data_IF_316441874177
#
_entry.id   IF_316441874177
#
_cell.length_a   1.000
_cell.length_b   1.000
_cell.length_c   1.000
_cell.angle_alpha   90.00
_cell.angle_beta   90.00
_cell.angle_gamma   90.00
#
_symmetry.space_group_name_H-M   'P 1'
#
loop_
_entity.id
_entity.type
_entity.pdbx_description
1 polymer ?
#
# COMPACT_ATOMS: atom_id res chain seq x y z
N UNK A 1 24.00 -10.91 -10.29
CA UNK A 1 22.78 -9.74 -10.41
C UNK A 1 22.92 -8.60 -11.95
N UNK A 2 22.20 -8.94 -12.43
CA UNK A 2 21.54 -8.01 -13.84
C UNK A 2 21.54 -6.47 -13.26
N UNK A 3 22.52 -5.81 -13.67
CA UNK A 3 22.21 -4.26 -13.37
C UNK A 3 21.79 -3.48 -14.05
N UNK A 4 20.09 -3.00 -14.15
CA UNK A 4 20.11 -1.93 -15.16
C UNK A 4 20.49 -0.82 -14.80
N UNK A 5 20.46 -0.14 -15.57
CA UNK A 5 20.37 1.88 -15.47
C UNK A 5 19.52 2.47 -14.73
N UNK A 6 19.82 3.36 -13.93
CA UNK A 6 19.31 4.15 -13.28
C UNK A 6 18.12 4.58 -14.92
N UNK A 7 16.36 4.77 -14.50
CA UNK A 7 15.66 5.39 -15.42
C UNK A 7 15.07 6.58 -14.76
N UNK A 8 15.33 7.61 -15.30
CA UNK A 8 14.63 9.05 -14.93
C UNK A 8 13.50 9.18 -15.21
N UNK A 9 13.02 8.76 -16.11
CA UNK A 9 11.73 8.77 -16.91
C UNK A 9 11.04 8.07 -15.82
N UNK A 10 11.31 6.62 -15.87
CA UNK A 10 10.47 5.49 -14.75
C UNK A 10 10.28 6.12 -13.42
N UNK A 11 11.45 7.22 -12.84
CA UNK A 11 11.45 7.61 -11.58
C UNK A 11 10.62 8.69 -11.50
N UNK A 12 10.46 9.82 -12.48
CA UNK A 12 9.63 10.59 -12.72
C UNK A 12 8.19 10.26 -13.14
N UNK A 13 7.45 9.13 -13.58
CA UNK A 13 6.42 8.79 -13.58
C UNK A 13 5.70 8.00 -12.33
N UNK A 14 6.49 7.19 -11.46
CA UNK A 14 5.92 6.55 -10.29
C UNK A 14 6.42 7.35 -9.33
N UNK A 15 7.09 8.45 -9.11
CA UNK A 15 7.11 9.49 -8.17
C UNK A 15 5.98 10.50 -8.38
N UNK A 16 5.93 10.93 -9.82
CA UNK A 16 4.78 11.84 -9.87
C UNK A 16 3.35 11.00 -8.99
N UNK A 17 3.25 9.69 -9.92
CA UNK A 17 1.78 9.34 -9.52
C UNK A 17 2.12 8.84 -8.23
N UNK A 18 2.88 8.80 -7.33
CA UNK A 18 2.24 8.43 -5.97
C UNK A 18 2.01 9.87 -5.28
N UNK A 19 2.94 11.10 -5.92
CA UNK A 19 2.07 12.44 -5.53
C UNK A 19 0.65 12.77 -5.75
N UNK A 20 0.57 12.34 -6.61
CA UNK A 20 -1.10 12.19 -7.10
C UNK A 20 -1.64 11.70 -6.38
N UNK A 21 -1.48 10.56 -5.61
CA UNK A 21 -1.99 9.35 -4.82
C UNK A 21 -2.06 10.35 -3.43
N UNK A 22 -1.25 10.70 -3.03
CA UNK A 22 -0.97 11.80 -1.78
C UNK A 22 -2.21 12.61 -2.17
N UNK A 23 -2.08 13.55 -3.14
CA UNK A 23 -3.54 14.30 -3.05
C UNK A 23 -4.63 14.12 -3.03
N UNK A 24 -5.00 12.38 -3.90
CA UNK A 24 -5.99 11.73 -3.99
C UNK A 24 -6.73 11.46 -2.38
N UNK A 25 -5.72 11.14 -1.79
CA UNK A 25 -6.11 10.45 -0.51
C UNK A 25 -6.66 11.55 0.46
N UNK A 26 -6.38 13.05 0.34
CA UNK A 26 -6.93 13.95 1.49
C UNK A 26 -8.32 13.93 1.40
N UNK A 27 -9.06 13.87 1.00
CA UNK A 27 -10.42 14.08 0.58
C UNK A 27 -10.88 12.86 2.15
N UNK A 28 -10.61 11.26 1.96
CA UNK A 28 -11.04 10.33 2.38
C UNK A 28 -10.89 10.53 3.88
N UNK A 29 -9.25 10.66 4.20
CA UNK A 29 -8.35 11.34 5.28
C UNK A 29 -9.25 12.79 6.05
N UNK A 30 -9.22 13.31 5.71
CA UNK A 30 -10.30 14.60 6.17
C UNK A 30 -11.53 14.17 6.80
N UNK A 31 -11.93 13.50 6.07
CA UNK A 31 -13.74 12.98 6.63
C UNK A 31 -13.29 12.16 7.50
N UNK A 32 -12.34 10.98 8.09
CA UNK A 32 -12.07 10.19 8.84
C UNK A 32 -11.95 11.32 10.00
N UNK A 33 -10.87 12.37 9.66
CA UNK A 33 -10.61 12.76 10.93
C UNK A 33 -11.41 14.06 11.11
N UNK A 34 -12.99 14.01 10.56
CA UNK A 34 -13.51 15.06 10.85
C UNK A 34 -13.68 15.88 12.12
N UNK A 35 -13.90 14.52 13.18
CA UNK A 35 -14.21 14.83 14.64
C UNK A 35 -13.23 16.18 15.37
N UNK A 36 -12.14 14.93 15.26
CA UNK A 36 -10.78 15.46 15.43
C UNK A 36 -10.51 17.12 15.05
N UNK A 37 -10.61 17.42 13.80
CA UNK A 37 -10.20 18.64 13.44
C UNK A 37 -11.53 19.56 14.04
N UNK A 38 -12.85 19.30 14.36
CA UNK A 38 -13.60 19.75 15.01
C UNK A 38 -13.31 20.13 16.45
N UNK A 39 -12.13 19.13 16.78
CA UNK A 39 -12.17 19.32 18.66
C UNK A 39 -11.04 20.36 19.16
N UNK A 40 -10.34 20.73 17.90
CA UNK A 40 -8.78 21.25 18.58
C UNK A 40 -8.56 22.51 17.54
N UNK A 41 -8.22 23.63 18.04
CA UNK A 41 -7.72 24.75 17.61
C UNK A 41 -6.67 24.12 16.41
N UNK A 42 -6.32 24.95 15.18
CA UNK A 42 -5.25 24.42 14.45
C UNK A 42 -4.24 25.55 14.96
N UNK A 43 -2.77 25.04 15.16
CA UNK A 43 -1.97 26.25 15.18
C UNK A 43 -1.59 26.98 14.01
N UNK A 44 -2.12 26.43 12.94
CA UNK A 44 -1.74 27.13 11.18
C UNK A 44 -3.18 26.56 10.26
N UNK A 45 -3.28 27.54 9.52
CA UNK A 45 -4.48 27.91 8.52
C UNK A 45 -4.36 25.84 8.49
N UNK A 46 -5.63 25.56 7.95
CA UNK A 46 -5.45 23.80 7.55
C UNK A 46 -4.86 23.64 6.11
N UNK A 47 -5.55 24.45 5.26
CA UNK A 47 -4.81 24.72 3.55
C UNK A 47 -3.12 24.78 4.29
N UNK A 48 -2.61 25.63 4.57
CA UNK A 48 -1.05 25.57 4.84
C UNK A 48 -0.51 24.29 5.48
N UNK A 49 -1.43 23.25 6.26
CA UNK A 49 -1.20 22.37 6.79
C UNK A 49 -1.19 20.73 5.49
N UNK A 50 -2.05 21.38 4.77
CA UNK A 50 -2.25 20.16 3.97
C UNK A 50 -0.74 20.63 2.86
N UNK A 51 -0.73 21.97 2.29
CA UNK A 51 -0.06 21.96 0.96
C UNK A 51 1.71 21.51 2.31
N UNK A 52 2.21 21.66 3.50
CA UNK A 52 3.40 21.23 4.19
C UNK A 52 3.47 19.56 4.11
N UNK A 53 2.07 18.74 4.50
CA UNK A 53 2.29 17.45 3.92
C UNK A 53 2.26 17.12 2.66
N UNK A 54 1.73 17.13 1.82
CA UNK A 54 1.84 17.13 0.11
C UNK A 54 3.55 17.38 -0.08
N UNK A 55 4.23 18.70 0.33
CA UNK A 55 5.09 18.46 0.20
C UNK A 55 6.55 17.82 0.61
N UNK A 56 5.92 17.13 1.90
CA UNK A 56 7.05 16.40 3.22
C UNK A 56 6.84 14.92 2.31
N UNK A 57 5.30 14.60 1.91
CA UNK A 57 5.29 13.69 1.38
C UNK A 57 5.82 12.98 -0.16
N UNK A 58 5.85 14.64 -1.02
CA UNK A 58 6.49 14.40 -2.03
C UNK A 58 8.28 15.04 -2.18
N UNK A 59 8.89 14.88 -0.97
CA UNK A 59 9.91 14.55 -0.89
C UNK A 59 10.51 12.94 -0.32
N UNK A 60 9.82 13.06 0.94
CA UNK A 60 9.82 11.48 0.99
C UNK A 60 9.53 10.42 -0.12
N UNK A 61 8.44 10.40 -0.93
CA UNK A 61 8.27 9.61 -2.66
C UNK A 61 9.28 9.60 -3.37
N UNK A 62 10.16 10.93 -3.73
CA UNK A 62 11.15 10.80 -4.00
C UNK A 62 12.43 10.26 -3.88
N UNK A 63 13.23 10.12 -2.40
CA UNK A 63 13.55 9.56 -2.28
C UNK A 63 13.60 7.78 -2.32
N UNK A 64 11.72 7.76 -1.70
CA UNK A 64 11.83 6.22 -1.55
C UNK A 64 11.92 5.33 -3.07
N UNK A 65 11.36 6.37 -4.07
CA UNK A 65 11.19 6.26 -5.21
C UNK A 65 12.55 5.73 -5.91
N UNK A 66 13.11 6.80 -6.00
CA UNK A 66 15.15 6.61 -5.95
C UNK A 66 15.87 5.40 -5.69
N UNK A 67 15.68 4.90 -4.30
CA UNK A 67 16.38 4.12 -3.78
C UNK A 67 15.34 2.06 -4.22
N UNK A 68 14.20 2.60 -4.19
CA UNK A 68 13.71 1.69 -4.68
C UNK A 68 13.96 1.15 -6.17
N UNK A 69 13.92 1.76 -6.98
CA UNK A 69 14.41 1.79 -8.24
C UNK A 69 16.18 1.27 -8.40
N UNK A 70 16.87 2.05 -7.44
CA UNK A 70 18.33 1.37 -7.50
C UNK A 70 17.99 0.20 -6.88
N UNK A 71 17.43 -0.38 -5.66
CA UNK A 71 17.47 -2.03 -5.39
C UNK A 71 16.54 -2.72 -6.20
N UNK A 72 15.77 -2.28 -6.83
CA UNK A 72 15.01 -3.76 -7.23
C UNK A 72 15.80 -3.75 -8.84
N UNK A 73 16.33 -2.66 -9.20
CA UNK A 73 17.22 -2.93 -10.56
C UNK A 73 18.24 -3.98 -10.14
N UNK A 74 18.47 -4.12 -8.93
CA UNK A 74 19.82 -5.38 -8.37
C UNK A 74 19.16 -6.38 -7.96
N UNK A 75 18.13 -6.73 -7.74
CA UNK A 75 17.37 -7.79 -7.23
C UNK A 75 16.67 -8.30 -8.48
N UNK A 76 16.70 -7.57 -9.69
CA UNK A 76 16.11 -8.30 -10.75
C UNK A 76 14.62 -8.08 -10.65
N UNK A 77 13.70 -7.26 -9.96
CA UNK A 77 12.36 -6.60 -9.99
C UNK A 77 12.34 -5.33 -11.35
N UNK A 78 10.88 -5.07 -11.24
CA UNK A 78 11.20 -3.65 -11.20
C UNK A 78 9.13 -2.98 -11.97
N UNK A 79 9.24 -2.28 -12.72
CA UNK A 79 7.76 -2.23 -13.61
C UNK A 79 7.83 -1.98 -14.66
N UNK A 80 7.67 -3.56 -15.03
CA UNK A 80 7.49 -4.74 -16.84
C UNK A 80 6.95 -3.58 -17.34
N UNK A 81 5.44 -2.78 -17.41
CA UNK A 81 4.78 -2.43 -18.38
C UNK A 81 5.35 -0.90 -18.67
N UNK A 82 5.50 -0.11 -17.36
CA UNK A 82 6.29 1.36 -17.94
C UNK A 82 7.79 0.93 -18.36
N UNK A 83 8.09 0.27 -18.15
CA UNK A 83 9.70 -0.13 -18.70
C UNK A 83 9.64 -0.33 -20.05
N UNK A 84 8.67 -1.10 -20.34
CA UNK A 84 7.98 -1.09 -22.02
C UNK A 84 7.54 -0.20 -23.06
N UNK A 85 6.81 0.61 -22.17
CA UNK A 85 6.48 1.51 -22.72
C UNK A 85 7.58 2.60 -22.59
N UNK A 86 8.42 3.04 -21.83
CA UNK A 86 9.53 3.77 -22.30
C UNK A 86 10.52 3.06 -23.17
N UNK A 87 10.30 2.15 -23.53
CA UNK A 87 11.16 1.24 -24.51
C UNK A 87 10.57 1.20 -25.71
N UNK A 88 9.45 1.58 -26.16
CA UNK A 88 8.79 1.56 -27.05
C UNK A 88 8.22 0.14 -27.08
N UNK A 89 8.25 -0.62 -26.73
CA UNK A 89 8.11 -1.97 -26.73
C UNK A 89 6.58 -2.26 -26.66
N UNK A 90 6.15 -3.25 -27.58
CA UNK A 90 4.66 -3.56 -26.69
C UNK A 90 4.39 -4.03 -25.75
N UNK A 91 3.34 -3.14 -25.31
CA UNK A 91 2.95 -3.42 -23.58
C UNK A 91 1.34 -4.58 -23.59
N UNK A 92 0.86 -4.41 -24.83
CA UNK A 92 -0.86 -5.16 -24.97
C UNK A 92 -0.76 -6.65 -23.93
N UNK A 93 0.20 -7.12 -24.48
CA UNK A 93 0.32 -8.54 -23.99
C UNK A 93 0.77 -8.82 -22.45
N UNK A 94 1.69 -7.66 -22.11
CA UNK A 94 2.09 -7.80 -20.48
C UNK A 94 0.64 -7.34 -19.89
N UNK A 95 0.31 -6.14 -20.21
CA UNK A 95 -1.24 -5.87 -20.14
C UNK A 95 -1.93 -7.14 -19.65
N UNK A 96 -2.16 -7.69 -21.04
CA UNK A 96 -3.41 -8.78 -21.07
C UNK A 96 -2.98 -10.47 -19.93
N UNK A 97 -1.81 -10.07 -19.58
CA UNK A 97 -0.76 -11.57 -18.58
C UNK A 97 -0.82 -11.46 -17.00
N UNK A 98 -0.98 -9.71 -16.64
CA UNK A 98 -1.32 -9.30 -15.20
C UNK A 98 -2.27 -8.86 -15.17
N UNK A 99 -3.31 -7.98 -15.96
CA UNK A 99 -4.41 -7.22 -15.40
C UNK A 99 -5.65 -8.59 -15.01
N UNK A 100 -5.89 -9.57 -15.89
CA UNK A 100 -6.93 -10.26 -15.10
C UNK A 100 -6.49 -10.69 -14.19
N UNK A 101 -5.26 -11.70 -13.37
CA UNK A 101 -4.75 -12.00 -12.37
C UNK A 101 -4.48 -11.20 -11.14
N UNK A 102 -4.00 -10.33 -11.18
CA UNK A 102 -4.07 -8.84 -10.26
C UNK A 102 -5.11 -8.20 -9.82
N UNK A 103 -6.41 -8.28 -10.65
CA UNK A 103 -7.73 -8.01 -10.19
C UNK A 103 -8.67 -8.54 -9.47
N UNK A 104 -8.38 -9.97 -9.77
CA UNK A 104 -9.28 -11.59 -9.24
C UNK A 104 -8.49 -11.63 -8.11
N UNK A 105 -7.33 -11.37 -7.70
CA UNK A 105 -6.18 -11.37 -6.42
C UNK A 105 -6.37 -10.34 -5.59
N UNK A 106 -6.52 -9.19 -6.12
CA UNK A 106 -7.32 -7.57 -5.38
C UNK A 106 -8.93 -8.34 -5.06
N UNK A 107 -9.33 -8.64 -5.74
CA UNK A 107 -10.61 -8.59 -5.17
C UNK A 107 -10.64 -10.12 -4.33
N UNK A 108 -9.84 -10.86 -4.80
CA UNK A 108 -9.94 -12.28 -3.63
C UNK A 108 -9.35 -11.24 -1.88
N UNK A 109 -7.99 -10.56 -2.17
CA UNK A 109 -7.61 -9.80 -0.79
C UNK A 109 -8.73 -9.00 -0.42
N UNK A 110 -9.42 -8.08 -0.73
CA UNK A 110 -11.09 -7.62 -0.76
C UNK A 110 -11.73 -8.28 0.10
N UNK A 111 -12.06 -9.38 -0.28
CA UNK A 111 -13.18 -10.45 -0.01
C UNK A 111 -12.77 -11.27 1.67
N UNK A 112 -11.22 -11.44 1.53
CA UNK A 112 -10.76 -12.40 2.53
C UNK A 112 -11.09 -11.16 3.78
N UNK A 113 -10.45 -9.75 3.59
CA UNK A 113 -10.56 -9.02 4.59
C UNK A 113 -11.63 -8.93 4.97
N UNK A 114 -12.84 -8.32 4.50
CA UNK A 114 -14.06 -8.36 4.90
C UNK A 114 -14.49 -10.02 5.15
N UNK A 115 -14.29 -10.81 5.20
CA UNK A 115 -15.17 -12.31 5.81
C UNK A 115 -14.13 -11.94 7.15
N UNK A 116 -12.42 -12.10 7.19
CA UNK A 116 -12.27 -12.20 8.55
C UNK A 116 -12.87 -10.97 9.12
N UNK A 117 -12.84 -9.64 9.05
CA UNK A 117 -13.12 -8.66 10.10
C UNK A 117 -14.80 -8.80 10.03
N UNK A 118 -15.41 -9.38 9.83
CA UNK A 118 -17.22 -9.25 9.77
C UNK A 118 -17.29 -10.67 10.34
N UNK A 119 -16.56 -11.71 10.86
CA UNK A 119 -17.22 -13.03 11.09
C UNK A 119 -16.20 -13.49 12.63
N UNK A 120 -14.56 -12.77 12.29
CA UNK A 120 -13.98 -12.94 13.71
C UNK A 120 -13.63 -11.94 14.11
N UNK A 121 -13.03 -10.52 13.58
CA UNK A 121 -13.12 -9.21 14.41
C UNK A 121 -14.05 -8.26 14.99
N UNK A 122 -15.11 -8.33 14.19
CA UNK A 122 -16.21 -7.58 14.79
C UNK A 122 -16.80 -8.19 16.25
N UNK A 123 -17.22 -9.50 16.12
CA UNK A 123 -17.61 -9.95 17.10
C UNK A 123 -16.75 -9.78 18.85
N UNK A 124 -15.55 -10.02 18.58
CA UNK A 124 -14.31 -10.45 19.17
C UNK A 124 -14.74 -8.50 19.79
N UNK A 125 -14.44 -7.61 19.28
CA UNK A 125 -14.39 -5.69 19.62
C UNK A 125 -15.58 -5.66 20.03
N UNK A 126 -16.80 -6.27 19.44
CA UNK A 126 -18.18 -6.30 20.22
C UNK A 126 -18.14 -6.79 21.80
N UNK A 127 -17.38 -8.00 21.90
CA UNK A 127 -17.12 -8.42 23.22
C UNK A 127 -16.39 -7.91 24.26
N UNK A 128 -15.10 -7.28 23.88
CA UNK A 128 -14.14 -6.10 24.21
C UNK A 128 -14.79 -4.99 24.84
N UNK A 129 -15.48 -4.28 23.90
CA UNK A 129 -15.79 -2.60 24.20
C UNK A 129 -17.63 -2.78 24.55
N UNK A 130 -17.96 -3.30 24.25
CA UNK A 130 -19.41 -3.57 24.20
C UNK A 130 -19.90 -2.86 22.79
N UNK A 131 -21.16 -1.79 23.70
CA UNK A 131 -21.89 -0.83 23.05
C UNK A 131 -20.55 0.59 22.72
N UNK A 132 -19.56 0.92 23.23
CA UNK A 132 -18.91 1.50 23.45
C UNK A 132 -18.03 2.04 21.91
N UNK A 133 -18.20 0.45 21.33
CA UNK A 133 -17.30 0.37 20.20
C UNK A 133 -18.25 1.41 18.82
N UNK A 134 -19.43 1.51 19.20
CA UNK A 134 -20.54 2.36 18.18
C UNK A 134 -20.17 3.40 18.27
N UNK A 135 -19.80 4.23 19.32
CA UNK A 135 -18.72 6.01 19.28
C UNK A 135 -17.53 5.91 18.82
N UNK A 136 -16.93 4.91 18.54
CA UNK A 136 -15.58 5.17 17.83
C UNK A 136 -15.99 5.81 16.17
N UNK A 137 -14.95 6.25 15.40
CA UNK A 137 -14.73 6.86 14.04
C UNK A 137 -14.55 6.14 13.38
N UNK A 138 -14.65 5.07 13.60
CA UNK A 138 -15.28 3.69 12.69
C UNK A 138 -16.67 3.79 11.98
N UNK A 139 -17.51 4.25 12.88
CA UNK A 139 -18.56 4.84 12.17
C UNK A 139 -18.84 5.97 10.84
N UNK A 140 -17.85 6.23 10.81
CA UNK A 140 -17.89 7.75 9.90
C UNK A 140 -17.24 6.91 8.17
N UNK A 141 -18.06 6.82 7.41
CA UNK A 141 -17.72 6.00 6.15
C UNK A 141 -17.86 7.44 5.06
N UNK A 142 -16.73 7.16 4.81
CA UNK A 142 -16.36 8.29 3.39
C UNK A 142 -17.26 7.74 2.54
N UNK A 143 -17.91 8.37 1.99
CA UNK A 143 -18.07 8.34 0.25
C UNK A 143 -17.46 8.03 -0.70
N UNK A 144 -18.13 6.75 -1.59
CA UNK A 144 -17.68 5.74 -2.20
C UNK A 144 -16.64 7.30 -3.11
N UNK A 145 -16.49 7.77 -3.65
CA UNK A 145 -16.08 9.07 -4.69
C UNK A 145 -14.82 9.20 -3.81
N UNK A 146 -14.63 9.20 -2.41
CA UNK A 146 -13.52 9.57 -1.91
C UNK A 146 -12.88 8.49 -1.55
N UNK A 147 -13.47 7.30 -1.78
CA UNK A 147 -12.36 5.72 -1.45
C UNK A 147 -11.87 5.78 -2.31
N UNK A 148 -12.52 5.91 -3.75
CA UNK A 148 -11.99 5.36 -5.23
C UNK A 148 -10.70 6.56 -5.36
N UNK A 149 -10.59 8.02 -4.74
CA UNK A 149 -9.34 8.63 -5.19
C UNK A 149 -8.12 8.16 -3.70
N UNK A 150 -8.66 7.54 -2.92
CA UNK A 150 -7.86 6.76 -2.13
C UNK A 150 -7.48 5.15 -2.17
N UNK A 151 -7.72 4.96 -3.40
CA UNK A 151 -7.39 3.18 -3.61
C UNK A 151 -6.12 3.94 -4.51
N UNK A 152 -5.92 5.34 -5.17
CA UNK A 152 -4.69 5.27 -6.31
C UNK A 152 -3.49 6.08 -5.05
N UNK A 153 -3.64 5.64 -4.20
CA UNK A 153 -2.77 5.99 -3.20
C UNK A 153 -2.37 4.64 -2.28
N UNK A 154 -3.11 4.00 -2.22
CA UNK A 154 -3.15 2.46 -2.06
C UNK A 154 -2.19 1.67 -3.00
N UNK A 155 -2.95 2.00 -4.21
CA UNK A 155 -2.60 1.19 -5.12
C UNK A 155 -1.04 1.95 -5.84
N UNK A 156 -0.53 3.08 -5.40
CA UNK A 156 0.43 3.65 -6.01
C UNK A 156 1.70 3.75 -5.07
N UNK A 157 1.55 4.78 -4.08
CA UNK A 157 2.30 5.32 -3.00
C UNK A 157 2.26 4.11 -2.48
N UNK A 158 1.73 3.53 -1.39
CA UNK A 158 1.74 2.55 -0.70
C UNK A 158 2.60 0.92 -1.48
N UNK A 159 2.42 0.68 -2.60
CA UNK A 159 3.31 -0.21 -3.55
C UNK A 159 5.22 0.61 -3.69
N UNK A 160 4.77 1.27 -4.11
CA UNK A 160 6.21 2.25 -3.74
C UNK A 160 6.77 2.02 -2.72
N UNK A 161 6.51 2.82 -1.65
CA UNK A 161 6.93 2.28 -0.34
C UNK A 161 6.98 0.87 -0.05
N UNK A 162 6.36 0.17 0.09
CA UNK A 162 6.79 -1.29 0.81
C UNK A 162 6.60 -2.70 -0.35
N UNK A 163 6.44 -2.34 -1.82
CA UNK A 163 7.02 -3.62 -2.59
C UNK A 163 8.24 -2.77 -3.08
N UNK A 164 8.29 -1.36 -3.66
CA UNK A 164 9.31 -1.09 -4.88
C UNK A 164 10.50 -0.77 -3.83
N UNK A 165 10.25 -0.19 -2.41
CA UNK A 165 11.43 -0.05 -1.54
C UNK A 165 11.57 -0.77 -0.96
N UNK A 166 11.02 -1.18 0.24
CA UNK A 166 11.07 -1.65 1.23
C UNK A 166 11.20 -3.23 1.17
N UNK A 167 10.63 -4.06 0.57
CA UNK A 167 10.63 -5.38 0.07
C UNK A 167 11.63 -5.60 -0.90
N UNK A 168 12.16 -4.29 -1.37
CA UNK A 168 13.25 -5.01 -2.51
C UNK A 168 14.70 -4.21 -1.50
N UNK A 169 14.68 -3.59 -0.67
CA UNK A 169 15.61 -3.51 0.18
C UNK A 169 15.77 -4.76 1.23
N UNK A 170 14.87 -5.13 1.57
CA UNK A 170 15.08 -6.70 2.25
C UNK A 170 15.71 -7.78 1.59
N UNK A 171 15.14 -7.97 -0.18
CA UNK A 171 15.58 -9.01 -1.06
C UNK A 171 17.00 -8.65 -1.12
N UNK A 172 17.57 -7.68 -1.00
CA UNK A 172 18.74 -6.60 -1.59
C UNK A 172 20.08 -7.44 -0.27
N UNK A 173 19.50 -6.72 1.09
CA UNK A 173 19.97 -7.29 2.01
C UNK A 173 20.43 -8.80 2.42
N UNK A 174 19.23 -9.63 2.11
CA UNK A 174 19.05 -10.90 1.95
C UNK A 174 20.00 -11.66 1.04
N UNK A 175 20.00 -11.09 -0.28
CA UNK A 175 21.07 -11.47 -1.47
C UNK A 175 22.79 -11.40 -0.52
N UNK A 176 23.15 -10.78 0.01
CA UNK A 176 24.42 -10.78 0.69
C UNK A 176 24.58 -12.59 1.57
N UNK A 177 23.40 -12.88 1.89
CA UNK A 177 23.37 -13.98 3.05
C UNK A 177 22.89 -15.45 1.91
N UNK A 178 22.20 -14.96 1.23
CA UNK A 178 21.54 -16.20 -0.16
C UNK A 178 22.27 -16.03 -1.26
N UNK A 179 23.33 -16.53 -2.00
CA UNK A 179 23.45 -15.99 -3.19
C UNK A 179 22.45 -15.83 -4.03
N UNK A 180 22.33 -14.62 -5.26
CA UNK A 180 21.54 -14.29 -6.33
C UNK A 180 21.66 -16.04 -7.15
N UNK A 181 20.63 -16.22 -7.99
CA UNK A 181 20.25 -17.21 -9.03
C UNK A 181 19.74 -16.30 -10.25
N UNK A 182 19.93 -17.02 -11.37
CA UNK A 182 19.94 -16.39 -13.12
C UNK A 182 20.17 -15.00 -12.73
N UNK A 183 20.74 -13.91 -12.01
CA UNK A 183 20.74 -12.77 -12.07
C UNK A 183 19.41 -11.98 -11.18
N UNK A 184 18.56 -12.83 -10.22
CA UNK A 184 17.38 -11.72 -9.43
C UNK A 184 17.80 -12.45 -7.90
N UNK A 185 17.57 -12.39 -7.19
CA UNK A 185 17.13 -12.60 -5.47
C UNK A 185 16.76 -14.08 -5.30
N UNK A 186 17.42 -14.88 -5.06
CA UNK A 186 16.58 -16.25 -4.27
C UNK A 186 15.23 -16.18 -3.97
N UNK A 187 14.35 -17.00 -4.71
CA UNK A 187 13.10 -17.29 -4.13
C UNK A 187 12.69 -17.14 -2.37
N UNK A 188 13.78 -17.98 -2.29
CA UNK A 188 13.27 -17.78 -0.58
C UNK A 188 13.37 -16.52 0.27
N UNK A 189 14.68 -15.87 -0.28
CA UNK A 189 14.58 -14.51 0.45
C UNK A 189 13.60 -12.94 -0.43
N UNK A 190 13.42 -13.59 -1.12
CA UNK A 190 11.89 -12.71 -2.14
C UNK A 190 10.45 -13.15 -0.81
N UNK A 191 10.53 -14.86 -0.57
CA UNK A 191 9.02 -14.85 0.02
C UNK A 191 9.35 -14.02 1.58
N UNK A 192 10.28 -14.27 1.96
CA UNK A 192 10.95 -13.86 3.76
C UNK A 192 10.58 -12.03 3.45
N UNK A 193 10.96 -11.27 2.61
CA UNK A 193 11.27 -10.17 2.26
C UNK A 193 9.55 -9.79 2.19
N UNK A 194 8.84 -10.48 1.17
CA UNK A 194 7.28 -10.29 1.30
C UNK A 194 6.62 -10.06 2.56
N UNK A 195 6.87 -11.28 3.27
CA UNK A 195 6.12 -11.83 4.62
C UNK A 195 6.40 -10.38 5.41
N UNK A 196 7.98 -10.25 5.90
CA UNK A 196 8.33 -8.99 6.65
C UNK A 196 7.49 -7.34 5.77
N UNK A 197 7.68 -7.33 4.69
CA UNK A 197 7.06 -6.25 4.16
C UNK A 197 5.58 -5.98 4.55
N UNK A 198 4.91 -7.19 4.49
CA UNK A 198 3.29 -7.71 4.54
C UNK A 198 3.31 -7.49 6.21
N UNK A 199 3.55 -7.52 7.00
CA UNK A 199 3.83 -7.26 8.66
C UNK A 199 3.91 -6.04 8.52
N UNK A 200 5.00 -5.20 8.32
CA UNK A 200 5.28 -4.08 8.44
C UNK A 200 4.41 -3.01 7.93
N UNK A 201 3.55 -3.39 6.60
CA UNK A 201 2.36 -3.00 6.09
C UNK A 201 1.06 -2.67 7.43
N UNK A 202 0.73 -3.55 7.95
CA UNK A 202 0.21 -3.80 9.29
C UNK A 202 0.82 -2.66 10.11
N UNK A 203 1.89 -2.25 10.48
CA UNK A 203 2.31 -1.90 11.47
C UNK A 203 1.95 -0.57 10.94
N UNK A 204 2.29 -0.23 10.05
CA UNK A 204 2.39 1.27 9.11
C UNK A 204 1.10 1.38 9.57
N UNK A 205 -0.30 1.34 9.78
CA UNK A 205 -1.56 1.50 9.56
C UNK A 205 -1.69 1.39 11.47
N UNK A 206 -0.87 1.31 12.23
CA UNK A 206 -1.17 1.22 13.72
C UNK A 206 -1.63 2.53 14.46
N UNK A 207 -0.43 4.18 13.86
CA UNK A 207 -0.61 5.49 14.35
C UNK A 207 -2.46 5.69 13.82
N UNK A 208 -2.30 5.44 12.41
CA UNK A 208 -3.99 5.87 12.26
C UNK A 208 -5.26 5.21 12.85
N UNK A 209 -5.13 3.87 13.24
CA UNK A 209 -5.39 3.48 14.02
C UNK A 209 -5.81 3.65 15.97
N UNK A 210 -4.55 4.31 16.01
CA UNK A 210 -4.47 4.77 17.32
C UNK A 210 -5.17 5.96 17.69
N UNK A 211 -5.93 6.60 16.42
CA UNK A 211 -6.49 7.79 16.25
C UNK A 211 -8.23 7.79 15.97
N UNK A 212 -8.26 6.44 16.03
CA UNK A 212 -9.40 5.97 15.52
C UNK A 212 -10.32 5.50 16.49
N UNK A 213 -9.25 4.29 17.50
CA UNK A 213 -9.84 3.72 18.52
C UNK A 213 -9.66 4.56 19.21
N UNK A 214 -10.61 4.17 20.82
CA UNK A 214 -10.46 4.44 21.92
C UNK A 214 -9.33 4.06 22.71
N UNK A 215 -8.96 3.17 22.78
CA UNK A 215 -7.71 2.16 23.35
C UNK A 215 -7.07 1.29 22.06
N UNK A 216 -5.62 1.13 22.20
CA UNK A 216 -4.79 0.51 21.41
C UNK A 216 -4.87 -1.22 22.46
N UNK A 217 -6.02 -1.51 22.24
CA UNK A 217 -5.88 -2.90 22.69
C UNK A 217 -5.20 -4.32 21.89
N UNK A 218 -4.76 -5.46 22.42
CA UNK A 218 -3.75 -6.23 21.77
C UNK A 218 -4.88 -6.75 20.74
N UNK A 219 -6.29 -6.80 20.87
CA UNK A 219 -6.94 -7.32 19.99
C UNK A 219 -7.10 -6.33 19.01
N UNK A 220 -6.95 -5.08 18.92
CA UNK A 220 -7.16 -3.95 17.75
C UNK A 220 -5.68 -3.90 17.30
N UNK A 221 -4.27 -4.12 17.80
CA UNK A 221 -3.43 -4.30 17.36
C UNK A 221 -3.12 -5.48 16.49
N UNK A 222 -3.59 -6.23 17.12
CA UNK A 222 -3.78 -7.96 15.85
C UNK A 222 -4.57 -7.97 15.15
N UNK A 223 -5.68 -7.34 14.96
CA UNK A 223 -6.69 -7.00 13.96
C UNK A 223 -6.15 -6.27 12.62
N UNK A 224 -5.61 -5.09 13.26
CA UNK A 224 -4.68 -4.12 12.64
C UNK A 224 -3.79 -4.78 11.47
N UNK A 225 -2.51 -5.33 12.59
CA UNK A 225 -1.88 -6.03 11.51
C UNK A 225 -1.85 -7.25 10.95
N UNK A 226 -2.47 -7.83 11.27
CA UNK A 226 -3.35 -9.25 10.18
C UNK A 226 -3.78 -8.57 9.04
N UNK A 227 -4.83 -7.85 8.75
CA UNK A 227 -5.61 -7.86 7.90
C UNK A 227 -5.06 -7.14 6.97
N UNK A 228 -3.93 -6.03 7.27
CA UNK A 228 -3.26 -5.14 6.04
C UNK A 228 -1.89 -6.38 5.82
N UNK A 229 -1.76 -7.63 6.15
CA UNK A 229 -0.33 -8.36 6.03
C UNK A 229 -1.23 -9.08 5.28
N UNK A 230 -2.47 -9.72 5.13
CA UNK A 230 -3.01 -10.73 4.03
C UNK A 230 -2.91 -9.64 2.50
N UNK A 231 -3.36 -8.77 2.32
CA UNK A 231 -3.05 -7.84 1.23
C UNK A 231 -2.13 -7.90 1.00
N UNK A 232 -1.54 -7.17 2.34
CA UNK A 232 0.06 -7.67 2.57
C UNK A 232 1.01 -8.56 1.43
N UNK A 233 0.65 -9.96 1.83
CA UNK A 233 1.53 -11.46 0.92
C UNK A 233 1.11 -11.13 0.10
N UNK A 234 -0.21 -11.07 -1.06
CA UNK A 234 -0.68 -11.26 -1.97
C UNK A 234 0.24 -9.85 -2.98
N UNK A 235 0.10 -8.91 -2.17
CA UNK A 235 0.73 -8.28 -3.67
C UNK A 235 2.34 -8.26 -3.58
N UNK A 236 3.05 -8.54 -2.70
CA UNK A 236 4.22 -8.90 -2.42
C UNK A 236 4.95 -10.26 -3.54
N UNK A 237 3.85 -11.02 -3.39
CA UNK A 237 3.91 -12.04 -4.32
C UNK A 237 3.84 -11.57 -5.91
N UNK A 238 2.75 -11.04 -5.90
CA UNK A 238 2.05 -9.94 -7.54
C UNK A 238 3.77 -9.31 -7.70
N UNK A 239 4.52 -8.98 -7.06
CA UNK A 239 5.11 -7.79 -7.50
C UNK A 239 6.43 -9.16 -7.29
N UNK A 240 6.96 -9.61 -6.69
CA UNK A 240 8.55 -10.61 -7.54
C UNK A 240 8.02 -11.69 -8.55
N UNK A 241 6.42 -11.79 -9.03
CA UNK A 241 6.11 -13.02 -9.91
C UNK A 241 5.89 -12.12 -11.11
N UNK A 242 5.22 -10.80 -11.13
CA UNK A 242 4.49 -10.20 -11.75
C UNK A 242 5.26 -8.55 -12.22
N UNK A 243 5.90 -8.23 -11.76
CA UNK A 243 6.46 -6.63 -11.04
C UNK A 243 5.53 -5.73 -10.34
N UNK A 244 6.07 -4.94 -10.44
CA UNK A 244 5.43 -3.25 -9.73
C UNK A 244 3.95 -2.88 -10.27
N UNK A 245 3.43 -2.64 -11.45
CA UNK A 245 2.07 -2.85 -11.53
C UNK A 245 0.96 -3.40 -11.35
N UNK A 246 1.60 -5.08 -11.18
CA UNK A 246 0.68 -6.27 -10.80
C UNK A 246 0.39 -5.82 -9.34
N UNK A 247 1.41 -5.87 -8.20
CA UNK A 247 0.72 -5.12 -7.23
C UNK A 247 -0.09 -4.34 -6.81
N UNK A 248 0.30 -3.06 -7.90
CA UNK A 248 -0.44 -1.91 -7.81
C UNK A 248 -1.88 -1.94 -8.41
N UNK A 249 -1.95 -2.77 -9.11
CA UNK A 249 -3.51 -3.15 -9.76
C UNK A 249 -4.56 -4.06 -8.49
N UNK A 250 -3.87 -5.00 -8.13
CA UNK A 250 -4.45 -5.67 -7.21
C UNK A 250 -4.64 -5.14 -6.14
N UNK A 251 -3.80 -4.44 -5.53
CA UNK A 251 -3.68 -3.38 -4.22
C UNK A 251 -4.90 -2.07 -4.49
N UNK A 252 -5.26 -1.77 -5.92
CA UNK A 252 -5.94 -0.74 -6.19
C UNK A 252 -7.47 -1.16 -6.23
N UNK A 253 -7.74 -2.56 -6.59
CA UNK A 253 -8.76 -3.48 -6.64
C UNK A 253 -9.33 -3.73 -5.51
N UNK A 254 -8.24 -4.06 -4.66
CA UNK A 254 -8.34 -4.53 -3.34
C UNK A 254 -9.27 -3.04 -2.35
N UNK A 255 -9.03 -1.98 -2.44
CA UNK A 255 -9.35 -0.62 -2.04
C UNK A 255 -10.45 -0.29 -2.76
N UNK A 256 -11.17 -1.00 -3.82
CA UNK A 256 -12.31 -0.94 -4.78
C UNK A 256 -13.27 -1.60 -4.27
N UNK A 257 -12.89 -2.60 -3.84
CA UNK A 257 -13.97 -3.34 -2.69
C UNK A 257 -14.03 -3.13 -1.62
N UNK A 258 -12.88 -2.59 -0.91
CA UNK A 258 -13.14 -2.10 0.54
C UNK A 258 -13.92 -0.62 0.63
N UNK A 259 -13.40 0.27 -0.07
CA UNK A 259 -13.49 1.60 0.18
C UNK A 259 -14.74 2.01 -0.71
N UNK A 260 -14.76 1.21 -1.92
CA UNK A 260 -15.66 1.71 -2.83
C UNK A 260 -17.05 1.31 -2.52
N UNK A 261 -17.03 -0.04 -2.81
CA UNK A 261 -18.22 -1.17 -3.02
C UNK A 261 -18.88 -1.10 -1.55
N UNK A 262 -18.25 -1.28 -0.15
CA UNK A 262 -18.32 -1.42 1.05
C UNK A 262 -18.08 -0.68 1.92
N UNK A 263 -17.32 0.57 1.56
CA UNK A 263 -17.28 1.92 2.44
C UNK A 263 -16.91 1.48 3.80
N UNK A 264 -15.82 0.60 3.97
CA UNK A 264 -15.28 0.27 4.97
C UNK A 264 -13.87 0.49 4.87
#
# INVERSE_FOLDING_TARGET
>A
MIKKPFSWKLFLILWLGAVIGVVGVIPYTLTLQSNTLQSIELPTPLPVLLAIQIAQNAVMFAVLTALGLLLANQIGLGAPIIEAWLNKESIAEKIKSILPISIILGVIAGALIIVLDVYVFQPLMLKEFGEQINNTAQNIKPPAWQGFLASFYGGIAEEILLRFFFMSLLAWLGSFIVKPVDGKANVTVLWIANILAAIMFGVGHLPTAAAIFPVMSTLVVIRIILLNSLGGIIFGWLYQTRGLESAMIAHFSTDIVLHVLFAI
#
